data_IF_520242820961
#
_entry.id   IF_520242820961
#
_cell.length_a   1.000
_cell.length_b   1.000
_cell.length_c   1.000
_cell.angle_alpha   90.00
_cell.angle_beta   90.00
_cell.angle_gamma   90.00
#
_symmetry.space_group_name_H-M   'P 1'
#
loop_
_entity.id
_entity.type
_entity.pdbx_description
1 polymer ?
#
# COMPACT_ATOMS: atom_id res chain seq x y z
N UNK A 1 -8.53 7.66 9.55
CA UNK A 1 -8.52 8.76 8.76
C UNK A 1 -7.36 8.36 8.12
N UNK A 2 -6.97 7.56 7.90
CA UNK A 2 -5.31 7.19 7.40
C UNK A 2 -5.23 6.35 6.03
N UNK A 3 -4.66 7.31 5.31
CA UNK A 3 -4.15 6.68 3.79
C UNK A 3 -2.83 5.88 3.58
N UNK A 4 -2.86 4.94 3.71
CA UNK A 4 -1.62 4.03 3.94
C UNK A 4 -1.00 4.06 2.59
N UNK A 5 -0.32 4.67 1.89
CA UNK A 5 0.13 4.84 0.23
C UNK A 5 1.59 4.40 0.09
N UNK A 6 1.87 2.95 -0.55
CA UNK A 6 2.78 1.98 -0.87
C UNK A 6 2.82 2.12 -2.72
N UNK A 7 4.20 2.34 -2.70
CA UNK A 7 4.39 2.47 -4.67
C UNK A 7 5.30 1.01 -4.21
N UNK A 8 5.25 0.58 -5.52
CA UNK A 8 6.05 -0.82 -5.81
C UNK A 8 6.28 -0.87 -6.97
N UNK A 9 7.46 -1.70 -7.29
CA UNK A 9 7.84 -2.15 -8.00
C UNK A 9 8.88 -3.92 -8.33
N UNK A 10 8.32 -4.52 -9.13
CA UNK A 10 8.82 -5.81 -8.62
C UNK A 10 9.09 -6.49 -7.57
N UNK A 11 7.95 -5.96 -6.84
CA UNK A 11 8.53 -6.30 -5.36
C UNK A 11 6.40 -7.00 -5.17
N UNK A 12 7.01 -8.20 -3.93
CA UNK A 12 5.45 -8.86 -3.25
C UNK A 12 5.20 -8.03 -2.41
N UNK A 13 4.62 -7.12 -1.94
CA UNK A 13 4.20 -6.37 -0.52
C UNK A 13 2.89 -7.22 -0.45
N UNK A 14 2.45 -8.27 -0.86
CA UNK A 14 1.33 -8.48 0.49
C UNK A 14 1.45 -9.16 1.69
N UNK A 15 2.67 -9.27 2.16
CA UNK A 15 2.81 -9.36 3.29
C UNK A 15 2.32 -8.36 4.83
N UNK A 16 3.60 -7.54 4.08
CA UNK A 16 3.30 -5.78 4.50
C UNK A 16 1.80 -5.30 4.79
N UNK A 17 1.25 -5.14 3.09
CA UNK A 17 -0.26 -5.19 3.57
C UNK A 17 -0.71 -5.73 4.16
N UNK A 18 -0.78 -6.85 4.10
CA UNK A 18 -1.77 -7.95 5.36
C UNK A 18 -1.47 -8.00 6.97
N UNK A 19 -0.40 -7.38 7.29
CA UNK A 19 0.18 -6.64 8.66
C UNK A 19 -0.50 -5.60 8.92
N UNK A 20 -0.11 -4.38 7.87
CA UNK A 20 -1.05 -3.03 8.14
C UNK A 20 -2.67 -3.18 8.28
N UNK A 21 -3.17 -4.11 7.19
CA UNK A 21 -4.51 -4.04 7.34
C UNK A 21 -4.89 -5.02 9.18
N UNK A 22 -4.07 -5.82 9.06
CA UNK A 22 -4.29 -6.24 10.80
C UNK A 22 -3.93 -5.20 11.94
N UNK A 23 -3.31 -4.64 11.63
CA UNK A 23 -2.97 -3.54 12.86
C UNK A 23 -4.10 -2.33 12.57
N UNK A 24 -4.36 -1.97 11.71
CA UNK A 24 -5.67 -0.87 11.33
C UNK A 24 -6.65 -1.55 11.82
N UNK A 25 -7.44 -2.98 11.32
CA UNK A 25 -8.48 -3.32 11.94
C UNK A 25 -8.57 -3.50 13.76
N UNK A 26 -7.38 -3.81 14.42
CA UNK A 26 -7.39 -4.34 15.81
C UNK A 26 -7.11 -2.72 16.30
N UNK A 27 -6.69 -1.44 15.93
CA UNK A 27 -6.57 -0.47 16.17
C UNK A 27 -8.14 0.20 16.28
N UNK A 28 -8.93 -0.06 15.08
CA UNK A 28 -10.48 0.47 14.84
C UNK A 28 -10.04 1.93 14.44
N UNK A 29 -9.41 1.97 13.49
CA UNK A 29 -9.23 3.26 12.46
C UNK A 29 -9.95 3.64 11.44
N UNK A 30 -10.32 4.34 11.31
CA UNK A 30 -10.89 4.79 9.84
C UNK A 30 -9.49 4.87 8.74
N UNK A 31 -9.24 4.12 7.69
CA UNK A 31 -8.15 3.55 7.07
C UNK A 31 -8.38 3.01 5.32
N UNK A 32 -7.40 3.54 4.99
CA UNK A 32 -7.45 2.68 3.32
C UNK A 32 -5.95 2.07 3.02
N UNK A 33 -5.59 1.17 2.78
CA UNK A 33 -4.65 0.91 1.86
C UNK A 33 -4.30 0.83 0.21
N UNK A 34 -3.79 1.63 -0.20
CA UNK A 34 -3.60 2.08 -1.51
C UNK A 34 -1.79 1.29 -2.07
N UNK A 35 -1.84 0.32 -2.82
CA UNK A 35 -0.37 -0.23 -3.25
C UNK A 35 -0.79 0.27 -4.78
N UNK A 36 0.46 1.06 -5.34
CA UNK A 36 0.22 1.64 -7.08
C UNK A 36 1.98 0.83 -7.26
N UNK A 37 1.22 0.11 -8.00
CA UNK A 37 2.50 -0.99 -9.27
C UNK A 37 3.41 0.01 -9.78
N UNK A 38 4.43 0.20 -10.35
CA UNK A 38 4.78 1.23 -10.90
C UNK A 38 5.19 0.56 -12.55
N UNK A 39 4.79 -0.06 -13.23
CA UNK A 39 4.58 -1.14 -14.03
C UNK A 39 5.68 -2.00 -14.09
N UNK A 40 5.53 -2.60 -13.05
CA UNK A 40 6.24 -4.35 -12.61
C UNK A 40 6.24 -4.84 -14.29
N UNK A 41 7.17 -5.45 -14.81
CA UNK A 41 7.41 -6.95 -15.62
C UNK A 41 7.37 -7.90 -15.00
N UNK A 42 8.03 -8.06 -13.58
CA UNK A 42 7.63 -9.18 -13.19
C UNK A 42 6.51 -9.74 -13.40
N UNK A 43 5.64 -10.43 -13.37
CA UNK A 43 4.53 -11.24 -13.66
C UNK A 43 3.89 -11.62 -12.27
N UNK A 44 4.64 -12.88 -11.56
CA UNK A 44 4.63 -13.36 -10.54
C UNK A 44 4.46 -12.55 -9.00
N UNK A 45 5.20 -10.77 -9.28
CA UNK A 45 4.53 -10.05 -8.08
C UNK A 45 3.55 -9.42 -8.36
N UNK A 46 3.01 -8.99 -10.05
CA UNK A 46 1.94 -8.44 -9.97
C UNK A 46 0.84 -9.65 -9.54
N UNK A 47 0.46 -11.00 -10.01
CA UNK A 47 -0.43 -11.48 -9.78
C UNK A 47 -0.71 -11.84 -8.24
N UNK A 48 0.68 -11.65 -7.24
CA UNK A 48 0.61 -12.03 -5.72
C UNK A 48 0.08 -10.56 -5.54
N UNK A 49 0.60 -9.47 -6.11
CA UNK A 49 -0.25 -8.24 -5.51
C UNK A 49 -1.78 -8.02 -5.55
N UNK A 50 -2.25 -8.64 -6.68
CA UNK A 50 -3.82 -8.37 -6.93
C UNK A 50 -4.31 -8.81 -5.86
N UNK A 51 -3.93 -10.24 -5.03
CA UNK A 51 -4.57 -10.27 -3.89
C UNK A 51 -5.12 -9.30 -3.15
N UNK A 52 -4.60 -8.23 -3.12
CA UNK A 52 -4.37 -7.07 -2.24
C UNK A 52 -6.10 -6.46 -2.36
N UNK A 53 -6.90 -6.52 -3.36
CA UNK A 53 -8.07 -6.30 -4.09
C UNK A 53 -9.19 -7.08 -2.68
N UNK A 54 -8.47 -8.08 -2.54
CA UNK A 54 -9.37 -9.11 -1.91
C UNK A 54 -9.97 -8.49 -0.38
N UNK A 55 -8.54 -7.77 0.04
CA UNK A 55 -9.18 -7.08 1.45
C UNK A 55 -9.89 -6.12 1.83
N UNK A 56 -10.65 -5.97 2.33
CA UNK A 56 -11.24 -4.59 2.93
C UNK A 56 -10.29 -3.58 2.75
N UNK A 57 -10.86 -2.17 2.70
CA UNK A 57 -10.17 -0.86 2.63
C UNK A 57 -9.00 -1.13 1.90
N UNK A 58 -8.66 -2.04 1.26
CA UNK A 58 -7.22 -2.34 0.67
C UNK A 58 -7.67 -2.25 -1.41
N UNK A 59 -6.61 -1.34 -2.22
CA UNK A 59 -6.91 -1.78 -3.28
C UNK A 59 -5.09 -1.21 -3.77
N UNK A 60 -5.41 -2.58 -4.83
CA UNK A 60 -4.07 -2.23 -5.98
C UNK A 60 -4.43 -1.62 -7.24
N UNK A 61 -3.29 -0.06 -7.63
CA UNK A 61 -3.78 0.06 -8.68
C UNK A 61 -2.68 -0.33 -9.30
N UNK A 62 -2.76 -0.60 -10.97
CA UNK A 62 -1.46 -1.21 -11.82
C UNK A 62 -1.29 -0.30 -12.90
N UNK A 63 -0.58 0.48 -13.01
CA UNK A 63 0.12 1.17 -14.24
C UNK A 63 0.29 0.93 -15.16
N UNK A 64 0.52 1.23 -16.51
CA UNK A 64 0.56 1.16 -17.31
C UNK A 64 2.23 1.23 -18.35
N UNK A 65 2.44 2.21 -17.46
CA UNK A 65 4.06 2.60 -17.89
C UNK A 65 4.15 3.01 -16.86
N UNK A 66 5.64 3.05 -16.54
CA UNK A 66 6.95 3.56 -15.63
C UNK A 66 7.06 4.75 -15.02
N UNK A 67 6.07 5.54 -14.18
CA UNK A 67 6.23 6.89 -14.20
C UNK A 67 7.32 7.08 -13.29
N UNK A 68 8.23 6.63 -12.31
CA UNK A 68 9.18 6.86 -11.45
C UNK A 68 8.34 6.74 -10.55
N UNK A 69 9.51 6.91 -8.78
CA UNK A 69 9.17 7.14 -7.29
C UNK A 69 8.72 8.32 -7.49
N UNK A 70 8.85 9.70 -7.80
CA UNK A 70 8.53 11.00 -7.63
C UNK A 70 7.02 11.38 -7.94
N UNK A 71 6.91 10.51 -9.17
CA UNK A 71 5.50 10.72 -9.70
C UNK A 71 4.08 9.74 -9.10
N UNK A 72 4.86 8.55 -8.78
CA UNK A 72 4.20 7.63 -8.23
C UNK A 72 3.69 7.82 -7.11
N UNK A 73 4.28 8.55 -6.72
CA UNK A 73 3.79 8.84 -5.01
C UNK A 73 2.58 10.27 -4.83
N UNK A 74 3.18 11.23 -6.10
CA UNK A 74 2.22 12.22 -6.35
C UNK A 74 0.74 11.47 -7.14
N UNK A 75 0.56 10.51 -7.60
CA UNK A 75 -0.05 9.58 -8.18
C UNK A 75 -1.10 8.96 -6.97
N UNK A 76 -0.60 8.38 -6.12
CA UNK A 76 -1.03 8.07 -4.87
C UNK A 76 -1.99 9.19 -3.89
N UNK A 77 -0.80 10.22 -3.63
CA UNK A 77 -1.49 10.89 -2.75
C UNK A 77 -3.17 11.57 -3.44
N UNK A 78 -3.23 11.91 -5.00
CA UNK A 78 -4.30 12.47 -5.60
C UNK A 78 -5.28 11.34 -5.38
N UNK A 79 -4.95 10.11 -5.00
CA UNK A 79 -6.36 8.47 -4.99
C UNK A 79 -6.47 8.64 -3.78
N UNK A 80 -5.45 9.20 -2.31
CA UNK A 80 -5.88 9.00 -1.27
C UNK A 80 -7.13 10.26 -0.70
N UNK A 81 -8.45 9.07 0.02
CA UNK A 81 -9.53 9.37 0.25
C UNK A 81 -9.69 10.49 1.86
N UNK A 82 -8.38 9.90 2.60
CA UNK A 82 -7.64 10.59 4.34
C UNK A 82 -7.20 11.77 4.25
N UNK A 83 -7.27 12.45 5.46
CA UNK A 83 -6.33 13.58 5.24
C UNK A 83 -4.65 13.42 5.85
N UNK A 84 -4.61 12.24 6.48
CA UNK A 84 -3.36 11.69 7.27
C UNK A 84 -2.54 10.90 5.52
N UNK A 85 -1.73 11.13 5.45
CA UNK A 85 -1.19 9.93 4.80
C UNK A 85 0.44 9.33 5.09
N UNK A 86 0.61 8.34 5.10
CA UNK A 86 1.94 7.87 5.84
C UNK A 86 2.19 6.71 3.77
N UNK A 87 3.29 7.30 3.81
CA UNK A 87 3.86 6.67 3.20
C UNK A 87 5.16 5.94 3.45
N UNK A 88 5.25 4.40 3.22
CA UNK A 88 5.91 3.09 3.20
C UNK A 88 6.74 2.61 1.91
N UNK A 89 7.63 2.52 2.23
CA UNK A 89 8.48 1.44 1.11
C UNK A 89 7.75 0.10 0.88
N UNK A 90 7.71 -0.33 -0.39
CA UNK A 90 7.07 -1.95 -0.33
C UNK A 90 8.17 -3.37 0.58
N UNK A 91 9.00 -2.77 0.50
CA UNK A 91 10.16 -3.56 1.22
C UNK A 91 10.44 -3.63 2.47
N UNK A 92 9.82 -2.62 3.31
CA UNK A 92 9.48 -2.11 4.99
C UNK A 92 8.79 -3.41 5.48
N UNK A 93 9.26 -3.32 6.95
CA UNK A 93 8.94 -4.32 8.00
C UNK A 93 8.54 -3.36 9.45
N UNK A 94 7.11 -3.81 9.57
CA UNK A 94 6.69 -3.56 10.81
C UNK A 94 7.15 -4.16 11.61
N UNK A 95 7.74 -4.08 12.51
CA UNK A 95 8.40 -4.88 13.62
C UNK A 95 7.76 -4.86 14.70
N UNK A 96 6.78 -4.12 14.86
CA UNK A 96 6.06 -3.67 16.51
C UNK A 96 4.62 -3.63 16.34
N UNK A 97 3.89 -4.67 16.95
CA UNK A 97 2.42 -4.93 16.63
C UNK A 97 1.43 -3.54 17.02
N UNK A 98 1.92 -2.93 17.22
CA UNK A 98 1.35 -1.11 17.51
C UNK A 98 1.48 0.10 16.94
N UNK A 99 1.99 -0.40 15.49
CA UNK A 99 2.69 0.30 14.55
C UNK A 99 1.78 1.45 14.23
N UNK A 100 0.34 1.02 13.66
CA UNK A 100 -0.68 1.69 13.58
C UNK A 100 -1.54 2.46 14.92
N UNK A 101 -1.10 2.12 15.65
CA UNK A 101 -1.91 2.56 17.35
C UNK A 101 -1.13 4.11 17.01
N UNK A 102 0.37 3.80 16.91
CA UNK A 102 1.13 4.90 17.11
C UNK A 102 1.25 6.45 16.43
N UNK A 103 0.54 5.85 15.58
CA UNK A 103 0.35 7.06 13.95
C UNK A 103 -1.03 7.74 14.75
#
# INVERSE_FOLDING_TARGET
MLSILIPTYNYDCTRLVKELYSQAERADVDYEIIVADDASPMVECKAKNREINALPHCRLIELEENIGRARIRNRLADEARHEWLLFMDADAEVISDDFIDQY
#
